data_IF_458133493118
#
_entry.id   IF_458133493118
#
_cell.length_a   1.000
_cell.length_b   1.000
_cell.length_c   1.000
_cell.angle_alpha   90.00
_cell.angle_beta   90.00
_cell.angle_gamma   90.00
#
_symmetry.space_group_name_H-M   'P 1'
#
loop_
_entity.id
_entity.type
_entity.pdbx_description
1 polymer ?
2 non-polymer ?
3 non-polymer ?
4 non-polymer ?
5 non-polymer ?
6 water ?
#
# COMPACT_ATOMS: atom_id res chain seq x y z
N UNK A 2 32.45 -20.88 -2.82
CA UNK A 2 31.21 -20.09 -2.81
C UNK A 2 31.49 -18.60 -2.87
N UNK A 3 30.49 -17.80 -3.22
CA UNK A 3 30.62 -16.36 -3.26
C UNK A 3 29.30 -15.64 -2.93
N UNK A 4 29.37 -14.50 -2.26
CA UNK A 4 28.14 -13.73 -2.01
C UNK A 4 27.67 -13.10 -3.30
N UNK A 5 26.44 -13.37 -3.74
CA UNK A 5 25.89 -12.76 -4.94
C UNK A 5 25.03 -11.54 -4.65
N UNK A 6 24.38 -11.54 -3.47
CA UNK A 6 23.58 -10.40 -3.06
C UNK A 6 23.51 -10.42 -1.53
N UNK A 7 23.43 -9.24 -0.92
CA UNK A 7 23.38 -9.21 0.55
C UNK A 7 22.74 -7.88 0.96
N UNK A 8 21.89 -7.93 1.99
CA UNK A 8 21.37 -6.71 2.57
C UNK A 8 21.01 -7.04 4.03
N UNK A 9 21.04 -6.02 4.88
CA UNK A 9 20.80 -6.28 6.30
C UNK A 9 20.29 -4.96 6.86
N UNK A 10 19.62 -5.06 8.06
CA UNK A 10 19.13 -3.82 8.66
C UNK A 10 18.14 -4.11 9.79
N UNK A 11 17.24 -3.16 9.98
CA UNK A 11 16.26 -3.26 11.08
C UNK A 11 14.85 -3.22 10.50
N UNK A 12 14.08 -4.23 10.96
CA UNK A 12 12.65 -4.31 10.60
C UNK A 12 11.73 -4.03 11.79
N UNK A 13 10.48 -3.74 11.50
CA UNK A 13 9.41 -3.64 12.50
C UNK A 13 9.72 -2.58 13.55
N UNK A 14 10.25 -1.44 13.09
CA UNK A 14 10.54 -0.34 14.02
C UNK A 14 9.32 0.55 14.11
N UNK A 15 8.63 0.48 15.25
CA UNK A 15 7.44 1.30 15.49
C UNK A 15 7.84 2.73 15.87
N UNK A 16 7.21 3.69 15.24
CA UNK A 16 7.55 5.10 15.46
C UNK A 16 6.27 5.91 15.58
N UNK A 17 6.11 6.74 16.62
CA UNK A 17 5.08 7.72 16.77
C UNK A 17 5.69 9.13 16.74
N UNK A 18 5.01 10.05 16.10
CA UNK A 18 5.46 11.44 16.30
C UNK A 18 4.24 12.30 16.53
N UNK A 19 4.34 13.29 17.44
CA UNK A 19 3.30 14.30 17.63
C UNK A 19 3.77 15.69 17.20
N UNK A 20 2.87 16.42 16.59
CA UNK A 20 3.07 17.84 16.31
C UNK A 20 2.12 18.63 17.19
N UNK A 21 2.61 19.66 17.87
CA UNK A 21 1.80 20.50 18.73
C UNK A 21 1.81 21.96 18.24
N UNK A 22 0.62 22.48 17.98
CA UNK A 22 0.51 23.90 17.62
C UNK A 22 0.10 24.62 18.90
N UNK A 23 1.04 25.35 19.52
CA UNK A 23 0.66 25.95 20.79
C UNK A 23 0.13 27.36 20.59
N UNK A 24 -0.10 27.76 19.34
CA UNK A 24 -0.96 28.91 19.08
C UNK A 24 -2.42 28.42 19.08
N UNK A 25 -2.69 27.35 18.34
CA UNK A 25 -4.08 26.87 18.27
C UNK A 25 -4.40 25.79 19.31
N UNK A 26 -3.42 25.15 19.91
CA UNK A 26 -3.59 24.11 20.90
C UNK A 26 -3.94 22.76 20.28
N UNK A 27 -3.82 22.72 18.96
CA UNK A 27 -4.18 21.49 18.24
C UNK A 27 -2.99 20.56 18.10
N UNK A 28 -3.18 19.28 18.41
CA UNK A 28 -2.08 18.30 18.27
C UNK A 28 -2.46 17.36 17.14
N UNK A 29 -1.41 16.87 16.47
CA UNK A 29 -1.63 15.99 15.33
C UNK A 29 -0.68 14.82 15.50
N UNK A 30 -1.11 13.57 15.33
CA UNK A 30 -0.25 12.42 15.53
C UNK A 30 -0.05 11.61 14.23
N UNK A 31 1.11 11.01 14.20
CA UNK A 31 1.53 10.15 13.12
C UNK A 31 2.10 8.88 13.71
N UNK A 32 1.73 7.72 13.17
CA UNK A 32 2.34 6.49 13.62
C UNK A 32 2.63 5.59 12.41
N UNK A 33 3.81 5.02 12.46
CA UNK A 33 4.28 4.15 11.37
C UNK A 33 5.04 2.95 11.86
N UNK A 34 5.32 2.05 10.93
CA UNK A 34 6.28 0.98 11.15
C UNK A 34 7.31 1.00 10.02
N UNK A 35 8.57 1.09 10.40
CA UNK A 35 9.69 1.32 9.47
C UNK A 35 10.61 0.12 9.40
N UNK A 36 11.05 -0.16 8.16
CA UNK A 36 12.18 -1.05 7.93
C UNK A 36 13.21 -0.39 7.02
N UNK A 37 14.46 -0.59 7.37
CA UNK A 37 15.61 -0.12 6.60
C UNK A 37 16.57 -1.27 6.40
N UNK A 38 16.87 -1.58 5.12
CA UNK A 38 17.88 -2.57 4.75
C UNK A 38 18.94 -1.87 3.91
N UNK A 39 20.20 -2.12 4.25
CA UNK A 39 21.34 -1.53 3.56
C UNK A 39 22.09 -2.58 2.75
N UNK A 40 22.68 -2.06 1.66
CA UNK A 40 23.56 -2.80 0.79
C UNK A 40 24.87 -1.98 0.57
N UNK A 41 25.91 -2.76 0.27
CA UNK A 41 27.16 -2.01 -0.06
C UNK A 41 28.31 -2.99 -0.01
N UNK A 42 29.48 -2.45 0.36
CA UNK A 42 30.67 -3.27 0.46
C UNK A 42 30.69 -3.92 1.82
N UNK A 43 29.87 -4.94 1.94
CA UNK A 43 29.65 -5.61 3.22
C UNK A 43 29.85 -7.09 3.17
N UNK A 44 30.31 -7.67 2.04
CA UNK A 44 30.37 -9.12 1.96
C UNK A 44 31.32 -9.76 2.94
N UNK A 45 32.38 -9.02 3.35
CA UNK A 45 33.32 -9.63 4.29
C UNK A 45 32.72 -9.88 5.68
N UNK A 46 31.58 -9.20 5.96
CA UNK A 46 30.94 -9.57 7.24
C UNK A 46 30.38 -10.99 7.15
N UNK A 47 29.99 -11.38 5.93
CA UNK A 47 29.52 -12.74 5.75
C UNK A 47 30.63 -13.78 5.57
N UNK A 48 31.68 -13.41 4.83
CA UNK A 48 32.66 -14.42 4.48
C UNK A 48 33.87 -14.47 5.38
N UNK A 49 34.14 -13.41 6.14
CA UNK A 49 35.39 -13.36 6.89
C UNK A 49 35.17 -12.92 8.33
N UNK A 50 33.92 -12.91 8.77
CA UNK A 50 33.64 -12.48 10.15
C UNK A 50 34.18 -11.07 10.41
N UNK A 51 34.16 -10.21 9.41
CA UNK A 51 34.62 -8.83 9.52
C UNK A 51 33.46 -7.92 9.85
N UNK A 52 33.25 -7.65 11.15
CA UNK A 52 32.13 -6.81 11.54
C UNK A 52 32.37 -5.30 11.38
N UNK A 53 33.61 -4.91 11.00
CA UNK A 53 33.94 -3.50 10.78
C UNK A 53 33.06 -2.83 9.75
N UNK A 54 32.49 -3.62 8.81
CA UNK A 54 31.64 -3.06 7.75
C UNK A 54 30.18 -2.95 8.15
N UNK A 55 29.88 -3.48 9.34
CA UNK A 55 28.49 -3.43 9.80
C UNK A 55 28.16 -2.22 10.65
N UNK A 56 27.20 -1.45 10.16
CA UNK A 56 26.46 -0.43 10.89
C UNK A 56 25.43 -1.23 11.69
N UNK A 57 25.59 -1.31 13.00
CA UNK A 57 24.78 -2.24 13.78
C UNK A 57 23.30 -1.91 13.60
N UNK A 58 22.49 -3.00 13.65
CA UNK A 58 21.05 -2.72 13.38
C UNK A 58 20.42 -1.83 14.44
N UNK A 59 21.02 -1.99 15.65
CA UNK A 59 20.57 -1.06 16.70
C UNK A 59 20.87 0.39 16.40
N UNK A 60 22.03 0.59 15.72
CA UNK A 60 22.31 1.97 15.31
C UNK A 60 21.44 2.50 14.20
N UNK A 61 21.04 1.56 13.28
CA UNK A 61 20.02 1.89 12.30
C UNK A 61 18.71 2.31 12.98
N UNK A 62 18.30 1.57 14.02
CA UNK A 62 17.12 1.97 14.79
C UNK A 62 17.27 3.34 15.40
N UNK A 63 18.41 3.57 16.07
CA UNK A 63 18.63 4.92 16.62
C UNK A 63 18.49 6.01 15.58
N UNK A 64 19.08 5.76 14.39
CA UNK A 64 19.02 6.70 13.28
C UNK A 64 17.62 7.01 12.76
N UNK A 65 16.74 5.98 12.76
CA UNK A 65 15.34 6.25 12.43
C UNK A 65 14.71 7.24 13.40
N UNK A 66 14.94 6.97 14.71
CA UNK A 66 14.32 7.92 15.68
C UNK A 66 14.89 9.34 15.61
N UNK A 67 16.23 9.40 15.50
CA UNK A 67 16.86 10.73 15.33
C UNK A 67 16.40 11.48 14.10
N UNK A 68 16.34 10.77 12.95
CA UNK A 68 15.82 11.41 11.74
C UNK A 68 14.38 11.89 11.88
N UNK A 69 13.55 11.08 12.58
CA UNK A 69 12.19 11.49 12.86
C UNK A 69 12.10 12.70 13.77
N UNK A 70 13.08 12.84 14.68
CA UNK A 70 13.10 14.01 15.57
C UNK A 70 13.42 15.30 14.82
N UNK A 71 14.34 15.17 13.86
CA UNK A 71 14.92 16.29 13.12
C UNK A 71 14.20 16.68 11.85
N UNK A 72 13.21 15.93 11.37
CA UNK A 72 12.50 16.21 10.14
C UNK A 72 11.01 15.92 10.23
N UNK A 73 10.22 16.49 9.35
CA UNK A 73 8.83 16.01 9.23
C UNK A 73 8.83 14.53 8.85
N UNK A 74 7.80 13.80 9.30
CA UNK A 74 7.69 12.37 8.98
C UNK A 74 6.65 12.18 7.87
N UNK A 75 6.07 13.26 7.40
CA UNK A 75 5.08 13.23 6.33
C UNK A 75 5.53 14.18 5.20
N UNK A 76 5.22 13.89 3.94
CA UNK A 76 4.62 12.63 3.51
C UNK A 76 5.65 11.52 3.60
N UNK A 77 5.22 10.26 3.69
CA UNK A 77 6.16 9.17 3.89
C UNK A 77 7.16 9.04 2.74
N UNK A 78 6.81 9.42 1.53
CA UNK A 78 7.76 9.41 0.41
C UNK A 78 8.98 10.32 0.72
N UNK A 79 8.68 11.46 1.35
CA UNK A 79 9.76 12.39 1.72
C UNK A 79 10.59 11.84 2.87
N UNK A 80 9.91 11.36 3.91
CA UNK A 80 10.66 10.88 5.08
C UNK A 80 11.57 9.74 4.73
N UNK A 81 11.04 8.76 3.93
CA UNK A 81 11.85 7.63 3.50
C UNK A 81 13.04 8.06 2.62
N UNK A 82 12.80 9.14 1.83
CA UNK A 82 13.94 9.60 1.00
C UNK A 82 15.04 10.27 1.83
N UNK A 83 14.62 11.02 2.85
CA UNK A 83 15.60 11.64 3.73
C UNK A 83 16.40 10.59 4.48
N UNK A 84 15.70 9.59 5.03
CA UNK A 84 16.34 8.54 5.77
C UNK A 84 17.31 7.72 4.93
N UNK A 85 16.85 7.35 3.71
CA UNK A 85 17.75 6.53 2.90
C UNK A 85 18.98 7.33 2.39
N UNK A 86 18.74 8.59 2.10
CA UNK A 86 19.83 9.47 1.65
C UNK A 86 20.86 9.58 2.76
N UNK A 87 20.40 9.70 4.02
CA UNK A 87 21.37 9.76 5.11
C UNK A 87 22.33 8.60 5.07
N UNK A 88 21.83 7.35 4.86
CA UNK A 88 22.74 6.24 5.01
C UNK A 88 23.80 6.17 3.92
N UNK A 89 23.33 6.46 2.68
CA UNK A 89 24.35 6.32 1.62
C UNK A 89 25.26 7.55 1.71
N UNK A 90 24.87 8.69 2.27
CA UNK A 90 25.85 9.79 2.35
C UNK A 90 26.77 9.62 3.52
N UNK A 91 26.23 9.14 4.64
CA UNK A 91 27.03 9.09 5.86
C UNK A 91 28.13 8.05 5.73
N UNK A 92 27.89 6.91 5.10
CA UNK A 92 28.76 5.76 5.07
C UNK A 92 29.31 5.54 3.66
N UNK A 93 30.60 5.80 3.45
CA UNK A 93 31.18 5.62 2.13
C UNK A 93 30.92 4.24 1.59
N UNK A 94 30.88 3.20 2.43
CA UNK A 94 30.80 1.84 1.90
C UNK A 94 29.36 1.31 1.74
N UNK A 95 28.39 2.11 2.12
CA UNK A 95 26.97 1.78 1.93
C UNK A 95 26.51 2.47 0.66
N UNK A 96 26.01 1.62 -0.27
CA UNK A 96 25.68 2.15 -1.59
C UNK A 96 24.21 2.10 -1.93
N UNK A 97 23.42 1.43 -1.08
CA UNK A 97 21.99 1.54 -1.26
C UNK A 97 21.27 1.43 0.09
N UNK A 98 20.17 2.16 0.15
CA UNK A 98 19.33 2.04 1.36
C UNK A 98 17.89 1.83 0.89
N UNK A 99 17.30 0.80 1.49
CA UNK A 99 15.94 0.39 1.11
C UNK A 99 15.01 0.60 2.31
N UNK A 100 14.13 1.54 2.16
CA UNK A 100 13.23 1.97 3.25
C UNK A 100 11.77 1.66 2.95
N UNK A 101 11.20 0.79 3.82
CA UNK A 101 9.76 0.60 3.79
C UNK A 101 9.07 1.31 4.93
N UNK A 102 7.96 1.97 4.65
CA UNK A 102 7.17 2.61 5.72
C UNK A 102 5.71 2.16 5.58
N UNK A 103 5.14 1.66 6.66
CA UNK A 103 3.71 1.37 6.79
C UNK A 103 3.13 2.50 7.65
N UNK A 104 2.21 3.25 7.16
CA UNK A 104 1.57 4.34 7.91
C UNK A 104 0.22 3.87 8.46
N UNK A 105 0.03 4.02 9.77
CA UNK A 105 -1.20 3.60 10.44
C UNK A 105 -2.15 4.75 10.62
N UNK A 106 -3.46 4.46 10.62
CA UNK A 106 -4.45 5.54 10.69
C UNK A 106 -4.75 5.97 12.13
N UNK A 107 -4.59 7.28 12.34
CA UNK A 107 -5.07 7.97 13.54
C UNK A 107 -5.85 9.19 13.08
N UNK A 108 -7.14 8.98 12.86
CA UNK A 108 -8.01 10.02 12.34
C UNK A 108 -8.54 10.84 13.50
N UNK A 109 -8.50 12.18 13.35
CA UNK A 109 -8.98 13.01 14.47
C UNK A 109 -10.44 12.71 14.77
N UNK A 110 -10.78 12.58 16.05
CA UNK A 110 -12.19 12.46 16.43
C UNK A 110 -13.01 13.73 16.28
N UNK A 111 -14.29 13.52 15.93
CA UNK A 111 -15.27 14.60 16.00
C UNK A 111 -16.10 14.35 17.25
N UNK A 112 -16.20 15.34 18.12
CA UNK A 112 -17.03 15.18 19.32
C UNK A 112 -18.08 16.27 19.30
N UNK A 113 -19.35 15.90 19.41
CA UNK A 113 -20.43 16.90 19.33
C UNK A 113 -20.26 17.84 18.15
N UNK A 114 -19.81 17.24 17.05
CA UNK A 114 -19.71 17.82 15.75
C UNK A 114 -18.59 18.81 15.56
N UNK A 115 -17.60 18.76 16.44
CA UNK A 115 -16.42 19.61 16.29
C UNK A 115 -15.17 18.73 16.36
N UNK A 116 -14.14 18.96 15.55
CA UNK A 116 -12.90 18.19 15.63
C UNK A 116 -12.20 18.39 16.97
N UNK A 117 -11.79 17.28 17.57
CA UNK A 117 -11.13 17.36 18.88
C UNK A 117 -9.64 17.65 18.71
N UNK A 118 -9.08 18.53 19.53
CA UNK A 118 -7.69 18.91 19.35
C UNK A 118 -6.64 17.88 19.64
N UNK A 119 -6.93 16.76 20.30
CA UNK A 119 -5.90 15.79 20.65
C UNK A 119 -6.38 14.37 20.94
N UNK A 120 -7.53 14.01 20.32
CA UNK A 120 -8.05 12.65 20.45
C UNK A 120 -8.32 12.06 19.07
N UNK A 121 -7.93 10.79 18.90
CA UNK A 121 -7.90 10.14 17.61
C UNK A 121 -8.45 8.71 17.63
N UNK A 122 -8.92 8.24 16.47
CA UNK A 122 -9.46 6.89 16.36
C UNK A 122 -8.77 6.15 15.21
N UNK A 123 -8.53 4.86 15.42
CA UNK A 123 -8.09 3.99 14.31
C UNK A 123 -9.32 3.62 13.49
N UNK A 124 -9.60 4.40 12.44
CA UNK A 124 -10.75 4.10 11.56
C UNK A 124 -10.24 3.20 10.41
N UNK A 125 -9.98 1.98 10.76
CA UNK A 125 -9.70 0.82 9.96
C UNK A 125 -8.21 0.56 9.86
N UNK A 126 -7.97 -0.67 9.42
CA UNK A 126 -6.61 -1.18 9.30
C UNK A 126 -6.07 -0.87 7.91
N UNK A 127 -6.81 -0.11 7.08
CA UNK A 127 -6.18 0.35 5.83
C UNK A 127 -4.85 1.06 6.11
N UNK A 128 -3.85 0.79 5.27
CA UNK A 128 -2.53 1.40 5.42
C UNK A 128 -2.27 2.22 4.17
N UNK A 129 -1.39 3.20 4.35
CA UNK A 129 -0.71 3.94 3.30
C UNK A 129 0.77 3.54 3.38
N UNK A 130 1.45 3.14 2.33
CA UNK A 130 2.80 2.60 2.40
C UNK A 130 3.69 3.31 1.36
N UNK A 131 4.97 3.27 1.64
CA UNK A 131 6.00 3.56 0.64
C UNK A 131 7.12 2.55 0.72
N UNK A 132 7.74 2.30 -0.43
CA UNK A 132 9.02 1.65 -0.59
C UNK A 132 9.93 2.65 -1.33
N UNK A 133 10.97 3.07 -0.62
CA UNK A 133 11.89 4.08 -1.17
C UNK A 133 13.26 3.46 -1.25
N UNK A 134 13.76 3.32 -2.49
CA UNK A 134 15.06 2.73 -2.72
C UNK A 134 16.03 3.85 -3.13
N UNK A 135 16.98 4.13 -2.23
CA UNK A 135 18.00 5.17 -2.49
C UNK A 135 19.27 4.47 -2.90
N UNK A 136 19.70 4.69 -4.16
CA UNK A 136 20.82 3.92 -4.71
C UNK A 136 21.90 4.87 -5.22
N UNK A 137 23.08 4.73 -4.63
CA UNK A 137 24.13 5.73 -4.91
C UNK A 137 24.46 5.74 -6.39
N UNK A 138 24.52 6.95 -6.94
CA UNK A 138 24.76 7.04 -8.38
C UNK A 138 23.48 6.96 -9.19
N UNK A 139 22.41 6.36 -8.66
CA UNK A 139 21.19 6.15 -9.42
C UNK A 139 19.93 6.71 -8.82
N UNK A 140 19.93 7.74 -7.98
CA UNK A 140 18.72 8.45 -7.59
C UNK A 140 17.93 7.70 -6.53
N UNK A 141 16.66 8.03 -6.57
CA UNK A 141 15.67 7.51 -5.63
C UNK A 141 14.46 6.97 -6.39
N UNK A 142 14.21 5.67 -6.18
CA UNK A 142 13.05 4.98 -6.74
C UNK A 142 11.97 4.83 -5.66
N UNK A 143 10.78 5.35 -5.95
CA UNK A 143 9.69 5.30 -4.99
C UNK A 143 8.45 4.58 -5.55
N UNK A 144 7.98 3.62 -4.77
CA UNK A 144 6.64 3.04 -4.98
C UNK A 144 5.72 3.46 -3.85
N UNK A 145 4.55 3.95 -4.09
CA UNK A 145 3.57 4.34 -3.08
C UNK A 145 2.39 3.39 -3.09
N UNK A 146 1.75 3.14 -1.96
CA UNK A 146 0.55 2.27 -2.13
C UNK A 146 -0.45 2.51 -1.03
N UNK A 147 -1.66 2.00 -1.31
CA UNK A 147 -2.70 1.86 -0.29
C UNK A 147 -2.99 0.36 -0.26
N UNK A 148 -3.26 -0.14 0.95
CA UNK A 148 -3.50 -1.58 1.14
C UNK A 148 -4.48 -1.77 2.29
N UNK A 149 -5.14 -2.92 2.25
CA UNK A 149 -6.06 -3.25 3.32
C UNK A 149 -7.32 -2.42 3.28
N UNK A 150 -7.73 -1.96 2.10
CA UNK A 150 -8.98 -1.21 1.91
C UNK A 150 -10.04 -2.23 1.51
N UNK A 151 -10.89 -2.61 2.45
CA UNK A 151 -11.81 -3.75 2.30
C UNK A 151 -13.19 -3.23 2.00
N UNK A 152 -13.74 -3.69 0.86
CA UNK A 152 -14.97 -3.17 0.28
C UNK A 152 -15.85 -4.35 -0.19
N UNK A 153 -17.14 -4.01 -0.31
CA UNK A 153 -18.13 -4.98 -0.77
C UNK A 153 -19.23 -4.22 -1.54
N UNK A 154 -19.64 -4.77 -2.69
CA UNK A 154 -20.86 -4.31 -3.37
C UNK A 154 -21.80 -5.52 -3.49
N UNK A 155 -23.09 -5.25 -3.32
CA UNK A 155 -24.04 -6.35 -3.18
C UNK A 155 -24.71 -6.74 -4.49
N UNK A 156 -24.45 -5.92 -5.51
CA UNK A 156 -25.00 -6.18 -6.85
C UNK A 156 -24.21 -5.40 -7.89
N UNK A 157 -24.54 -5.41 -9.17
CA UNK A 157 -23.75 -4.64 -10.15
C UNK A 157 -22.32 -5.17 -10.23
N UNK A 158 -22.21 -6.48 -10.12
CA UNK A 158 -21.08 -7.26 -10.53
C UNK A 158 -21.58 -8.47 -11.30
N UNK A 159 -20.90 -8.79 -12.37
CA UNK A 159 -21.24 -9.94 -13.20
C UNK A 159 -20.03 -10.79 -13.53
N UNK A 160 -20.24 -12.04 -13.93
CA UNK A 160 -19.17 -12.87 -14.46
C UNK A 160 -19.75 -13.98 -15.32
N UNK A 161 -19.74 -13.70 -16.62
CA UNK A 161 -20.21 -14.67 -17.62
C UNK A 161 -19.32 -14.63 -18.85
N UNK A 162 -19.48 -15.59 -19.76
CA UNK A 162 -18.67 -15.55 -20.97
C UNK A 162 -17.26 -16.07 -20.80
N UNK A 163 -16.93 -16.69 -19.67
CA UNK A 163 -15.61 -17.26 -19.46
C UNK A 163 -15.42 -18.59 -20.16
N UNK A 164 -14.20 -19.07 -20.35
CA UNK A 164 -13.92 -20.34 -21.00
C UNK A 164 -14.61 -21.49 -20.28
N UNK A 165 -15.22 -22.41 -21.04
CA UNK A 165 -15.92 -23.56 -20.48
C UNK A 165 -15.40 -24.84 -21.10
N UNK A 166 -14.84 -25.76 -20.35
CA UNK A 166 -14.38 -27.05 -20.80
C UNK A 166 -14.61 -28.13 -19.73
N UNK A 167 -13.93 -29.24 -19.85
CA UNK A 167 -14.24 -30.38 -18.99
C UNK A 167 -13.75 -30.11 -17.56
N UNK A 168 -13.02 -29.03 -17.31
CA UNK A 168 -12.67 -28.67 -15.92
C UNK A 168 -13.63 -27.67 -15.32
N UNK A 169 -14.63 -27.17 -16.02
CA UNK A 169 -15.51 -26.11 -15.59
C UNK A 169 -16.83 -26.57 -14.99
N UNK A 170 -17.15 -26.06 -13.80
CA UNK A 170 -18.44 -26.35 -13.16
C UNK A 170 -19.19 -25.09 -12.82
N UNK A 171 -18.51 -23.93 -12.78
CA UNK A 171 -19.05 -22.67 -12.39
C UNK A 171 -20.17 -22.19 -13.30
N UNK A 172 -21.26 -21.77 -12.71
CA UNK A 172 -22.39 -21.22 -13.45
C UNK A 172 -22.15 -19.76 -13.80
N UNK A 173 -22.47 -19.37 -15.02
CA UNK A 173 -22.46 -17.95 -15.36
C UNK A 173 -23.37 -17.16 -14.45
N UNK A 174 -23.04 -15.92 -14.14
CA UNK A 174 -23.92 -15.05 -13.38
C UNK A 174 -23.94 -13.64 -13.97
N UNK A 175 -25.11 -13.00 -13.93
CA UNK A 175 -25.34 -11.63 -14.32
C UNK A 175 -25.62 -10.73 -13.10
N UNK A 176 -25.47 -11.25 -11.87
CA UNK A 176 -25.71 -10.50 -10.66
C UNK A 176 -25.10 -11.23 -9.47
N UNK A 177 -23.93 -10.75 -9.01
CA UNK A 177 -23.21 -11.37 -7.90
C UNK A 177 -22.72 -10.26 -6.97
N UNK A 178 -22.35 -10.74 -5.78
CA UNK A 178 -21.58 -9.94 -4.82
C UNK A 178 -20.11 -9.88 -5.26
N UNK A 179 -19.52 -8.71 -5.10
CA UNK A 179 -18.06 -8.55 -5.24
C UNK A 179 -17.48 -7.87 -4.00
N UNK A 180 -16.52 -8.59 -3.39
CA UNK A 180 -15.79 -8.02 -2.23
C UNK A 180 -14.31 -8.25 -2.37
N UNK A 181 -13.49 -7.29 -1.94
CA UNK A 181 -12.04 -7.43 -2.10
C UNK A 181 -11.33 -6.61 -1.04
N UNK A 182 -10.02 -6.83 -0.92
CA UNK A 182 -9.11 -6.01 -0.11
C UNK A 182 -8.20 -5.32 -1.14
N UNK A 183 -8.28 -4.02 -1.30
CA UNK A 183 -7.55 -3.38 -2.40
C UNK A 183 -6.09 -3.16 -2.03
N UNK A 184 -5.17 -3.63 -2.85
CA UNK A 184 -3.74 -3.32 -2.78
C UNK A 184 -3.41 -2.61 -4.11
N UNK A 185 -3.16 -1.31 -4.05
CA UNK A 185 -2.88 -0.52 -5.25
C UNK A 185 -1.56 0.23 -5.09
N UNK A 186 -0.70 0.14 -6.07
CA UNK A 186 0.65 0.71 -6.00
C UNK A 186 0.91 1.60 -7.22
N UNK A 187 1.41 2.81 -6.99
CA UNK A 187 1.83 3.66 -8.11
C UNK A 187 3.34 3.84 -8.03
N UNK A 188 4.02 3.68 -9.15
CA UNK A 188 5.48 3.76 -9.25
C UNK A 188 5.86 5.10 -9.87
N UNK A 189 6.61 5.91 -9.12
CA UNK A 189 7.07 7.20 -9.61
C UNK A 189 8.28 7.10 -10.53
N UNK A 190 8.27 8.09 -11.45
CA UNK A 190 9.46 8.43 -12.22
C UNK A 190 10.65 8.45 -11.28
N UNK A 191 11.79 7.92 -11.69
CA UNK A 191 13.03 8.05 -10.94
C UNK A 191 13.30 9.52 -10.59
N UNK A 192 13.71 9.75 -9.35
CA UNK A 192 14.11 11.08 -8.88
C UNK A 192 15.63 11.06 -8.80
N UNK A 193 16.23 12.21 -9.16
CA UNK A 193 17.69 12.25 -9.17
C UNK A 193 18.35 12.29 -7.81
N UNK A 194 17.58 12.65 -6.79
CA UNK A 194 18.07 12.77 -5.42
C UNK A 194 17.04 13.43 -4.56
N UNK A 195 17.47 13.82 -3.36
CA UNK A 195 16.56 14.40 -2.39
C UNK A 195 15.92 15.70 -2.83
N UNK A 196 16.70 16.55 -3.52
CA UNK A 196 16.18 17.83 -3.96
C UNK A 196 14.96 17.63 -4.86
N UNK A 197 15.08 16.71 -5.80
CA UNK A 197 13.92 16.50 -6.71
C UNK A 197 12.72 15.93 -5.97
N UNK A 198 13.02 15.01 -5.04
CA UNK A 198 11.85 14.53 -4.27
C UNK A 198 11.15 15.68 -3.55
N UNK A 199 11.94 16.53 -2.87
CA UNK A 199 11.36 17.70 -2.20
C UNK A 199 10.56 18.59 -3.12
N UNK A 200 11.01 18.75 -4.38
CA UNK A 200 10.35 19.65 -5.32
C UNK A 200 8.94 19.18 -5.68
N UNK A 201 8.67 17.89 -5.43
CA UNK A 201 7.36 17.33 -5.79
C UNK A 201 6.48 17.03 -4.58
N UNK A 202 6.84 17.47 -3.39
CA UNK A 202 6.19 17.01 -2.16
C UNK A 202 4.68 17.12 -2.18
N UNK A 203 4.04 18.16 -2.64
CA UNK A 203 2.56 18.18 -2.62
C UNK A 203 1.97 17.07 -3.51
N UNK A 204 2.68 16.58 -4.52
CA UNK A 204 2.07 15.54 -5.38
C UNK A 204 1.89 14.20 -4.66
N UNK A 205 2.60 13.98 -3.55
CA UNK A 205 2.49 12.67 -2.91
C UNK A 205 1.14 12.53 -2.24
N UNK A 206 0.75 13.43 -1.33
CA UNK A 206 -0.58 13.30 -0.72
C UNK A 206 -1.66 13.43 -1.78
N UNK A 207 -1.45 14.25 -2.79
CA UNK A 207 -2.52 14.44 -3.78
C UNK A 207 -2.73 13.17 -4.58
N UNK A 208 -1.64 12.46 -4.90
CA UNK A 208 -1.76 11.26 -5.75
C UNK A 208 -2.35 10.12 -4.94
N UNK A 209 -2.01 10.05 -3.66
CA UNK A 209 -2.65 9.03 -2.80
C UNK A 209 -4.14 9.32 -2.73
N UNK A 210 -4.58 10.57 -2.56
CA UNK A 210 -6.00 10.89 -2.54
C UNK A 210 -6.63 10.54 -3.87
N UNK A 211 -5.99 10.85 -5.00
CA UNK A 211 -6.56 10.49 -6.29
C UNK A 211 -6.72 8.99 -6.42
N UNK A 212 -5.70 8.21 -6.09
CA UNK A 212 -5.79 6.75 -6.21
C UNK A 212 -6.95 6.22 -5.37
N UNK A 213 -7.10 6.68 -4.14
CA UNK A 213 -8.15 6.22 -3.26
C UNK A 213 -9.52 6.59 -3.81
N UNK A 214 -9.69 7.83 -4.23
CA UNK A 214 -10.97 8.31 -4.75
C UNK A 214 -11.34 7.54 -6.01
N UNK A 215 -10.38 7.32 -6.90
CA UNK A 215 -10.66 6.61 -8.16
C UNK A 215 -11.05 5.18 -7.83
N UNK A 216 -10.31 4.54 -6.92
CA UNK A 216 -10.65 3.19 -6.49
C UNK A 216 -12.08 3.08 -5.99
N UNK A 217 -12.42 3.94 -5.05
CA UNK A 217 -13.74 3.86 -4.40
C UNK A 217 -14.84 4.14 -5.40
N UNK A 218 -14.76 5.21 -6.19
CA UNK A 218 -15.83 5.57 -7.11
C UNK A 218 -15.95 4.55 -8.24
N UNK A 219 -14.83 4.07 -8.78
CA UNK A 219 -14.91 3.05 -9.84
C UNK A 219 -15.50 1.74 -9.31
N UNK A 220 -15.08 1.30 -8.13
CA UNK A 220 -15.65 0.11 -7.51
C UNK A 220 -17.16 0.26 -7.35
N UNK A 221 -17.62 1.37 -6.81
CA UNK A 221 -19.04 1.57 -6.56
C UNK A 221 -19.87 1.73 -7.83
N UNK A 222 -19.31 2.36 -8.87
CA UNK A 222 -20.14 2.74 -10.03
C UNK A 222 -19.99 1.80 -11.21
N UNK A 223 -18.93 1.03 -11.34
CA UNK A 223 -18.73 0.18 -12.51
C UNK A 223 -19.67 -1.03 -12.42
N UNK A 224 -20.49 -1.24 -13.46
CA UNK A 224 -21.23 -2.51 -13.51
C UNK A 224 -20.26 -3.49 -14.12
N UNK A 225 -19.59 -4.16 -13.20
CA UNK A 225 -18.36 -4.88 -13.45
C UNK A 225 -18.55 -6.15 -14.24
N UNK A 226 -17.82 -6.26 -15.33
CA UNK A 226 -17.77 -7.45 -16.16
C UNK A 226 -16.89 -8.54 -15.60
N UNK A 227 -15.95 -8.16 -14.71
CA UNK A 227 -14.96 -8.99 -14.09
C UNK A 227 -14.06 -8.08 -13.22
N UNK A 228 -13.35 -8.75 -12.30
CA UNK A 228 -12.41 -8.00 -11.45
C UNK A 228 -11.34 -7.34 -12.35
N UNK A 229 -10.84 -8.07 -13.31
CA UNK A 229 -9.83 -7.60 -14.29
C UNK A 229 -10.28 -6.31 -14.95
N UNK A 230 -11.50 -6.24 -15.50
CA UNK A 230 -11.96 -5.08 -16.26
C UNK A 230 -12.18 -3.87 -15.38
N UNK A 231 -12.70 -4.08 -14.17
CA UNK A 231 -12.83 -2.96 -13.24
C UNK A 231 -11.48 -2.39 -12.76
N UNK A 232 -10.57 -3.30 -12.42
CA UNK A 232 -9.28 -2.80 -11.90
C UNK A 232 -8.54 -2.04 -13.00
N UNK A 233 -8.72 -2.51 -14.25
CA UNK A 233 -8.00 -1.83 -15.34
C UNK A 233 -8.50 -0.41 -15.46
N UNK A 234 -9.81 -0.17 -15.34
CA UNK A 234 -10.36 1.17 -15.40
C UNK A 234 -9.76 2.10 -14.35
N UNK A 235 -9.56 1.57 -13.14
CA UNK A 235 -9.00 2.37 -12.05
C UNK A 235 -7.57 2.84 -12.41
N UNK A 236 -6.79 1.87 -12.88
CA UNK A 236 -5.40 2.13 -13.26
C UNK A 236 -5.30 3.15 -14.36
N UNK A 237 -6.14 3.05 -15.39
CA UNK A 237 -5.95 4.03 -16.49
C UNK A 237 -6.31 5.42 -16.01
N UNK A 238 -7.29 5.58 -15.12
CA UNK A 238 -7.70 6.89 -14.65
C UNK A 238 -6.60 7.50 -13.77
N UNK A 239 -5.97 6.67 -12.94
CA UNK A 239 -4.88 7.23 -12.10
C UNK A 239 -3.73 7.70 -12.98
N UNK A 240 -3.34 6.93 -13.99
CA UNK A 240 -2.28 7.34 -14.91
C UNK A 240 -2.63 8.63 -15.60
N UNK A 241 -3.90 8.86 -15.93
CA UNK A 241 -4.27 10.08 -16.65
C UNK A 241 -4.28 11.28 -15.74
N UNK A 242 -4.30 11.02 -14.44
CA UNK A 242 -4.37 12.14 -13.51
C UNK A 242 -3.06 12.44 -12.80
N UNK A 243 -1.96 11.76 -13.09
CA UNK A 243 -0.68 12.15 -12.48
C UNK A 243 0.42 11.75 -13.46
N UNK A 244 0.95 12.75 -14.19
CA UNK A 244 1.93 12.36 -15.19
C UNK A 244 3.28 11.93 -14.65
N UNK A 245 3.63 12.12 -13.38
CA UNK A 245 4.91 11.72 -12.82
C UNK A 245 4.97 10.28 -12.33
N UNK A 246 3.84 9.58 -12.46
CA UNK A 246 3.92 8.14 -12.19
C UNK A 246 4.01 7.35 -13.50
N UNK A 247 4.72 6.26 -13.53
CA UNK A 247 4.93 5.48 -14.74
C UNK A 247 4.01 4.27 -14.84
N UNK A 248 3.73 3.64 -13.70
CA UNK A 248 2.82 2.49 -13.75
C UNK A 248 1.91 2.45 -12.52
N UNK A 249 0.80 1.74 -12.68
CA UNK A 249 -0.14 1.49 -11.57
C UNK A 249 -0.35 -0.01 -11.53
N UNK A 250 -0.21 -0.58 -10.33
CA UNK A 250 -0.37 -2.01 -10.13
C UNK A 250 -1.53 -2.27 -9.18
N UNK A 251 -2.41 -3.21 -9.54
CA UNK A 251 -3.44 -3.67 -8.61
C UNK A 251 -3.24 -5.16 -8.34
N UNK A 252 -3.47 -5.54 -7.09
CA UNK A 252 -3.60 -6.91 -6.65
C UNK A 252 -4.90 -7.02 -5.84
N UNK A 253 -5.89 -7.73 -6.38
CA UNK A 253 -7.22 -7.84 -5.78
C UNK A 253 -7.64 -9.28 -5.57
N UNK A 254 -7.90 -9.72 -4.34
CA UNK A 254 -8.54 -11.01 -4.13
C UNK A 254 -10.04 -10.86 -4.42
N UNK A 255 -10.61 -11.95 -4.93
CA UNK A 255 -12.04 -12.13 -5.05
C UNK A 255 -12.52 -12.98 -3.85
N UNK A 256 -13.04 -12.22 -2.87
CA UNK A 256 -13.43 -12.84 -1.60
C UNK A 256 -14.88 -13.31 -1.77
N UNK A 257 -15.02 -14.62 -1.94
CA UNK A 257 -16.29 -15.15 -2.45
C UNK A 257 -17.41 -15.19 -1.40
N UNK A 258 -18.61 -14.91 -1.81
CA UNK A 258 -19.87 -15.02 -1.07
C UNK A 258 -20.75 -16.04 -1.81
N UNK A 259 -20.93 -17.22 -1.27
CA UNK A 259 -21.67 -18.28 -1.98
C UNK A 259 -23.15 -18.25 -1.65
N UNK A 260 -23.97 -18.45 -2.70
CA UNK A 260 -25.40 -18.64 -2.39
C UNK A 260 -25.59 -19.93 -1.59
N UNK A 261 -26.69 -19.98 -0.84
CA UNK A 261 -27.03 -21.18 -0.09
C UNK A 261 -28.42 -21.69 -0.52
N UNK A 262 -28.42 -22.86 -1.12
CA UNK A 262 -29.69 -23.50 -1.55
C UNK A 262 -30.35 -24.11 -0.31
N UNK A 263 -31.49 -23.56 0.06
CA UNK A 263 -32.29 -24.02 1.19
C UNK A 263 -33.58 -24.69 0.70
N UNK A 264 -33.70 -25.00 -0.59
CA UNK A 264 -35.01 -25.51 -1.02
C UNK A 264 -35.33 -26.88 -0.47
N UNK A 265 -34.37 -27.58 0.05
CA UNK A 265 -34.53 -28.87 0.73
C UNK A 265 -35.32 -28.70 2.04
N UNK A 266 -35.40 -27.49 2.58
CA UNK A 266 -36.15 -27.15 3.77
C UNK A 266 -37.36 -26.28 3.53
N UNK A 267 -38.52 -26.94 3.65
CA UNK A 267 -39.85 -26.38 3.42
C UNK A 267 -39.93 -25.56 2.13
N UNK A 268 -39.22 -26.02 1.10
CA UNK A 268 -39.25 -25.32 -0.17
C UNK A 268 -38.65 -23.93 -0.15
N UNK A 269 -37.76 -23.58 0.80
CA UNK A 269 -37.31 -22.20 0.89
C UNK A 269 -36.52 -21.79 -0.37
N UNK A 270 -36.82 -20.61 -0.86
CA UNK A 270 -36.19 -20.05 -2.05
C UNK A 270 -35.17 -18.98 -1.67
N UNK A 271 -33.90 -19.36 -1.87
CA UNK A 271 -32.81 -18.44 -1.47
C UNK A 271 -31.75 -18.37 -2.55
N UNK A 272 -32.06 -18.69 -3.81
CA UNK A 272 -31.06 -18.64 -4.88
C UNK A 272 -31.53 -17.71 -5.98
N UNK A 273 -30.56 -17.29 -6.82
CA UNK A 273 -30.95 -16.39 -7.90
C UNK A 273 -31.54 -15.10 -7.41
N UNK A 274 -32.68 -14.67 -7.96
CA UNK A 274 -33.28 -13.40 -7.55
C UNK A 274 -33.76 -13.40 -6.10
N UNK A 275 -33.92 -14.61 -5.57
CA UNK A 275 -34.41 -14.82 -4.22
C UNK A 275 -33.26 -14.87 -3.22
N UNK A 276 -32.01 -14.75 -3.69
CA UNK A 276 -30.86 -14.88 -2.78
C UNK A 276 -30.76 -13.73 -1.79
N UNK A 277 -30.84 -14.10 -0.48
CA UNK A 277 -30.76 -13.10 0.58
C UNK A 277 -29.68 -13.48 1.58
N UNK A 278 -29.59 -14.73 1.95
CA UNK A 278 -28.60 -15.19 2.94
C UNK A 278 -27.50 -15.95 2.20
N UNK A 279 -26.23 -15.61 2.47
CA UNK A 279 -25.07 -16.14 1.82
C UNK A 279 -24.04 -16.63 2.82
N UNK A 280 -23.15 -17.48 2.36
CA UNK A 280 -22.04 -17.97 3.16
C UNK A 280 -20.75 -17.31 2.64
N UNK A 281 -20.22 -16.37 3.41
CA UNK A 281 -18.91 -15.81 3.07
C UNK A 281 -17.85 -16.88 3.20
N UNK A 282 -16.94 -16.99 2.23
CA UNK A 282 -15.94 -18.02 2.18
C UNK A 282 -14.58 -17.49 2.56
N UNK A 283 -13.96 -18.01 3.61
CA UNK A 283 -12.62 -17.57 4.02
C UNK A 283 -11.53 -17.92 3.04
N UNK A 284 -11.61 -19.11 2.46
CA UNK A 284 -10.66 -19.59 1.48
C UNK A 284 -11.37 -20.64 0.64
N UNK A 285 -10.89 -20.96 -0.55
CA UNK A 285 -9.83 -20.25 -1.26
C UNK A 285 -10.40 -18.95 -1.79
N UNK A 286 -9.58 -18.21 -2.57
CA UNK A 286 -10.00 -16.98 -3.20
C UNK A 286 -9.35 -16.76 -4.58
N UNK A 287 -10.15 -16.18 -5.46
CA UNK A 287 -9.46 -15.74 -6.69
C UNK A 287 -8.45 -14.65 -6.33
N UNK A 288 -7.44 -14.54 -7.19
CA UNK A 288 -6.44 -13.46 -7.04
C UNK A 288 -6.09 -12.90 -8.43
N UNK A 289 -6.34 -11.63 -8.60
CA UNK A 289 -6.26 -11.01 -9.93
C UNK A 289 -5.26 -9.88 -9.87
N UNK A 290 -4.29 -9.88 -10.79
CA UNK A 290 -3.25 -8.85 -10.75
C UNK A 290 -3.04 -8.20 -12.12
N UNK A 291 -2.67 -6.92 -12.12
CA UNK A 291 -2.17 -6.32 -13.36
C UNK A 291 -1.32 -5.11 -13.02
N UNK A 292 -0.37 -4.84 -13.92
CA UNK A 292 0.43 -3.63 -13.90
C UNK A 292 0.14 -2.87 -15.21
N UNK A 293 -0.24 -1.64 -15.11
CA UNK A 293 -0.69 -0.84 -16.26
C UNK A 293 0.33 0.28 -16.43
N UNK A 294 0.73 0.45 -17.69
CA UNK A 294 1.72 1.49 -18.01
C UNK A 294 1.15 2.39 -19.08
N UNK A 295 1.96 3.32 -19.61
CA UNK A 295 1.37 4.17 -20.65
C UNK A 295 1.73 3.62 -22.03
N UNK A 296 0.89 3.84 -23.03
CA UNK A 296 1.14 3.31 -24.38
C UNK A 296 2.34 4.00 -25.04
#
# INVERSE_FOLDING_TARGET
XSAVKAARYGKDNVRVYKVHKDEKTGVQTVYEMTVCVLLEGEIETSYTKADNSVIVATDSIKNTIYITAKQNPVTPPELFGSILGTHFIEKYNHIHAAHVNIVCHRWTRMDIDGKPHPHSFIRDSEEKRNVQVDVVEGKGIDIKSSLSGLTVLKSTNSQFWGFLRDEYTTLKETWDRILSTDVDATWQWKNFSGLQEVRSHVPKFDATWATAREVTLKTFAEDNSASVQATMYKMAEQILARQQLIETVEYSLPNKHYFEIDLSWHKGLQNTGKNAEVFAPQSDPNGLIKCTVGRS
#
